data_IF_432972025109
#
_entry.id   IF_432972025109
#
_cell.length_a   1.000
_cell.length_b   1.000
_cell.length_c   1.000
_cell.angle_alpha   90.00
_cell.angle_beta   90.00
_cell.angle_gamma   90.00
#
_symmetry.space_group_name_H-M   'P 1'
#
loop_
_entity.id
_entity.type
_entity.pdbx_description
1 polymer ?
#
# COMPACT_ATOMS: atom_id res chain seq x y z
N UNK A 1 14.45 24.43 2.58
CA UNK A 1 14.41 23.99 4.09
C UNK A 1 15.02 22.75 4.27
N UNK A 2 16.31 22.58 4.89
CA UNK A 2 17.13 21.63 5.46
C UNK A 2 16.08 20.78 6.42
N UNK A 3 15.57 19.30 6.33
CA UNK A 3 14.97 18.48 6.88
C UNK A 3 15.94 17.72 7.53
N UNK A 4 15.48 17.74 8.77
CA UNK A 4 16.21 16.50 9.53
C UNK A 4 16.08 14.90 9.42
N UNK A 5 16.59 13.95 9.04
CA UNK A 5 15.72 12.59 9.38
C UNK A 5 16.65 12.31 10.65
N UNK A 6 15.64 11.39 11.56
CA UNK A 6 16.77 10.47 12.75
C UNK A 6 15.57 9.19 12.54
N UNK A 7 16.98 8.17 12.55
CA UNK A 7 16.42 6.77 12.42
C UNK A 7 16.55 5.93 14.11
N UNK A 8 15.97 6.10 14.46
CA UNK A 8 16.27 5.16 16.12
C UNK A 8 15.86 3.67 16.15
N UNK A 9 16.78 2.53 16.70
CA UNK A 9 16.69 0.90 16.79
C UNK A 9 17.40 0.41 15.59
N UNK A 10 18.29 1.09 15.02
CA UNK A 10 19.26 0.72 14.06
C UNK A 10 19.70 -0.81 13.86
N UNK A 11 19.42 -1.90 13.67
CA UNK A 11 20.19 -3.50 13.88
C UNK A 11 21.81 -3.43 13.64
N UNK A 12 22.85 -3.42 14.55
CA UNK A 12 23.78 -3.21 14.76
C UNK A 12 24.55 -3.96 13.83
N UNK A 13 23.96 -5.09 12.66
CA UNK A 13 24.42 -5.81 11.79
C UNK A 13 24.86 -4.29 10.39
N UNK A 14 23.37 -3.42 10.47
CA UNK A 14 23.22 -2.96 9.54
C UNK A 14 24.17 -1.30 9.60
N UNK A 15 24.19 -1.39 11.07
CA UNK A 15 24.86 -0.07 11.10
C UNK A 15 26.61 -0.63 11.05
N UNK A 16 27.30 -1.59 10.88
CA UNK A 16 28.62 -1.72 10.65
C UNK A 16 28.90 -1.74 9.24
N UNK A 17 27.64 -2.96 8.64
CA UNK A 17 27.73 -3.01 6.89
C UNK A 17 28.05 -1.56 6.67
N UNK A 18 26.80 -0.11 7.28
CA UNK A 18 27.07 1.08 6.67
C UNK A 18 28.43 1.91 6.95
N UNK A 19 28.72 1.65 8.22
CA UNK A 19 30.36 1.90 8.53
C UNK A 19 31.47 1.76 7.18
N UNK A 20 31.12 0.12 7.31
CA UNK A 20 32.23 -0.75 6.16
C UNK A 20 32.30 0.19 4.88
N UNK A 21 31.06 0.07 4.17
CA UNK A 21 30.51 1.17 3.27
C UNK A 21 31.05 2.63 2.92
N UNK A 22 31.18 3.00 4.15
CA UNK A 22 31.36 4.85 4.36
C UNK A 22 32.68 5.19 4.11
N UNK A 23 33.55 4.03 5.23
CA UNK A 23 34.82 3.94 5.03
C UNK A 23 35.64 3.42 3.95
N UNK A 24 35.43 2.75 2.94
CA UNK A 24 35.28 2.00 1.73
C UNK A 24 35.08 3.53 0.14
N UNK A 25 34.36 4.14 1.06
CA UNK A 25 33.60 5.13 -0.30
C UNK A 25 34.83 6.37 0.51
N UNK A 26 35.02 6.77 1.75
CA UNK A 26 35.81 7.85 2.22
C UNK A 26 34.77 8.90 2.90
N UNK A 27 33.70 8.17 2.89
CA UNK A 27 32.44 9.31 3.36
C UNK A 27 32.11 9.33 4.56
N UNK A 28 31.40 10.85 5.43
CA UNK A 28 30.66 10.31 6.74
C UNK A 28 29.73 9.24 6.55
N UNK A 29 29.11 8.28 7.90
CA UNK A 29 27.80 7.82 7.63
C UNK A 29 26.99 8.55 6.98
N UNK A 30 26.77 9.81 7.41
CA UNK A 30 25.42 10.10 6.77
C UNK A 30 25.51 10.65 5.44
N UNK A 31 26.76 10.53 5.24
CA UNK A 31 27.14 11.13 3.50
C UNK A 31 26.81 10.17 2.72
N UNK A 32 27.70 8.98 3.33
CA UNK A 32 27.15 7.41 2.27
C UNK A 32 25.45 7.16 2.81
N UNK A 33 24.73 7.36 3.90
CA UNK A 33 23.60 6.91 3.75
C UNK A 33 22.20 8.44 2.95
N UNK A 34 22.86 9.31 3.16
CA UNK A 34 22.36 10.37 1.68
C UNK A 34 22.56 9.73 0.21
N UNK A 35 23.58 9.49 0.31
CA UNK A 35 24.00 8.93 -1.01
C UNK A 35 23.02 7.46 -2.05
N UNK A 36 23.07 6.79 -0.89
CA UNK A 36 22.43 5.51 -0.70
C UNK A 36 20.85 6.45 -1.22
N UNK A 37 20.17 6.63 -0.47
CA UNK A 37 18.54 7.72 -0.34
C UNK A 37 18.49 8.04 -1.65
N UNK A 38 19.43 8.83 -2.21
CA UNK A 38 19.54 9.79 -3.45
C UNK A 38 19.88 8.68 -4.32
N UNK A 39 20.10 7.56 -4.85
CA UNK A 39 20.48 6.76 -5.89
C UNK A 39 19.01 6.02 -5.38
N UNK A 40 18.57 5.50 -4.73
CA UNK A 40 17.21 5.22 -4.25
C UNK A 40 16.12 6.21 -5.19
N UNK A 41 16.15 7.30 -4.25
CA UNK A 41 15.05 8.18 -5.29
C UNK A 41 15.20 7.82 -6.85
N UNK A 42 16.46 8.40 -7.42
CA UNK A 42 16.85 8.68 -8.30
C UNK A 42 16.03 7.62 -9.13
N UNK A 43 16.11 6.35 -8.52
CA UNK A 43 16.00 4.83 -9.12
C UNK A 43 14.52 4.39 -9.59
N UNK A 44 13.80 5.03 -8.21
CA UNK A 44 12.48 4.67 -7.48
C UNK A 44 11.64 5.58 -8.45
N UNK A 45 11.60 4.96 -9.77
CA UNK A 45 10.12 5.53 -10.42
C UNK A 45 8.74 5.11 -9.92
N UNK A 46 7.89 6.25 -9.67
CA UNK A 46 6.58 6.10 -8.66
C UNK A 46 5.71 5.33 -9.50
N UNK A 47 6.21 5.31 -10.70
CA UNK A 47 5.25 4.87 -12.09
C UNK A 47 5.13 3.30 -12.18
N UNK A 48 6.09 2.79 -11.46
CA UNK A 48 6.62 1.52 -11.73
C UNK A 48 6.30 0.91 -10.70
N UNK A 49 4.50 1.12 -10.69
CA UNK A 49 3.67 0.10 -10.06
C UNK A 49 4.30 -1.43 -10.08
N UNK A 50 4.26 -2.40 -9.22
CA UNK A 50 4.14 -3.71 -8.90
C UNK A 50 4.38 -4.28 -10.92
N UNK A 51 4.77 -4.69 -11.67
CA UNK A 51 4.42 -5.32 -13.00
C UNK A 51 3.28 -6.52 -12.93
N UNK A 52 3.16 -7.29 -11.33
CA UNK A 52 1.82 -7.91 -10.99
C UNK A 52 0.93 -7.25 -11.32
N UNK A 53 0.74 -6.21 -10.50
CA UNK A 53 0.11 -5.47 -10.71
C UNK A 53 -0.73 -4.92 -11.67
N UNK A 54 0.16 -3.86 -13.00
CA UNK A 54 0.45 -3.63 -13.48
C UNK A 54 -0.64 -4.70 -15.19
N UNK A 55 -0.29 -5.68 -14.94
CA UNK A 55 -0.70 -7.04 -15.42
C UNK A 55 -1.96 -7.63 -15.15
N UNK A 56 -2.51 -7.21 -13.86
CA UNK A 56 -4.01 -7.29 -13.13
C UNK A 56 -4.65 -6.27 -13.71
N UNK A 57 -4.45 -4.70 -13.23
CA UNK A 57 -5.01 -3.68 -14.11
C UNK A 57 -4.81 -4.19 -15.46
N UNK A 58 -4.05 -4.04 -16.56
CA UNK A 58 -4.20 -3.99 -18.00
C UNK A 58 -4.72 -5.34 -18.70
N UNK A 59 -4.83 -6.07 -18.43
CA UNK A 59 -6.19 -7.26 -18.11
C UNK A 59 -8.03 -6.66 -18.15
N UNK A 60 -7.60 -5.48 -17.28
CA UNK A 60 -8.51 -4.54 -17.91
C UNK A 60 -8.83 -3.70 -19.02
N UNK A 61 -9.94 -3.81 -19.98
CA UNK A 61 -10.42 -3.12 -21.01
C UNK A 61 -10.04 -1.47 -20.42
N UNK A 62 -9.38 -1.11 -21.45
CA UNK A 62 -9.08 0.17 -21.61
C UNK A 62 -10.12 1.74 -21.28
N UNK A 63 -10.10 2.49 -20.14
CA UNK A 63 -11.53 3.24 -20.67
C UNK A 63 -11.83 4.11 -21.48
N UNK A 64 -12.79 3.49 -22.44
CA UNK A 64 -12.96 4.78 -23.43
C UNK A 64 -13.59 5.98 -22.78
N UNK A 65 -12.92 6.80 -23.39
CA UNK A 65 -13.08 8.28 -22.71
C UNK A 65 -14.40 8.91 -23.10
N UNK A 66 -15.21 8.93 -22.59
CA UNK A 66 -16.74 9.97 -22.73
C UNK A 66 -18.18 9.81 -22.00
N UNK A 67 -18.71 10.91 -21.35
CA UNK A 67 -19.89 10.91 -20.60
C UNK A 67 -20.40 9.75 -19.78
N UNK A 68 -20.22 8.28 -20.02
CA UNK A 68 -20.55 7.13 -19.49
C UNK A 68 -20.17 6.79 -17.86
N UNK A 69 -19.22 7.37 -17.54
CA UNK A 69 -18.48 6.87 -16.65
C UNK A 69 -19.32 6.50 -15.19
N UNK A 70 -19.97 7.27 -14.75
CA UNK A 70 -21.01 7.50 -13.79
C UNK A 70 -21.84 6.10 -14.40
N UNK A 71 -22.49 5.60 -15.80
CA UNK A 71 -23.40 4.39 -15.26
C UNK A 71 -22.60 3.26 -15.43
N UNK A 72 -21.22 2.79 -15.85
CA UNK A 72 -20.09 2.36 -15.51
C UNK A 72 -20.48 1.56 -14.66
N UNK A 73 -19.82 2.95 -13.91
CA UNK A 73 -19.46 2.86 -12.23
C UNK A 73 -20.75 1.90 -11.58
N UNK A 74 -21.76 2.55 -11.87
CA UNK A 74 -23.26 1.82 -11.53
C UNK A 74 -23.37 0.41 -11.91
N UNK A 75 -22.89 0.21 -13.01
CA UNK A 75 -23.22 -1.34 -13.73
C UNK A 75 -22.16 -1.99 -12.86
N UNK A 76 -20.93 -1.77 -12.71
CA UNK A 76 -19.93 -2.81 -11.82
C UNK A 76 -20.27 -2.72 -10.49
N UNK A 77 -20.95 -1.70 -10.16
CA UNK A 77 -21.46 -1.44 -8.66
C UNK A 77 -22.67 -2.26 -8.01
N UNK A 78 -23.55 -2.69 -9.43
CA UNK A 78 -25.20 -3.19 -8.95
C UNK A 78 -24.04 -4.94 -9.34
N UNK A 79 -23.10 -5.59 -9.90
CA UNK A 79 -23.23 -6.49 -9.88
C UNK A 79 -21.87 -7.34 -8.56
N UNK A 80 -22.03 -5.99 -8.09
CA UNK A 80 -20.84 -6.04 -6.82
C UNK A 80 -22.14 -6.08 -5.51
N UNK A 81 -21.44 -6.63 -4.45
CA UNK A 81 -22.36 -6.85 -2.92
C UNK A 81 -22.34 -5.98 -2.06
N UNK A 82 -21.95 -4.70 -2.64
CA UNK A 82 -21.29 -3.13 -1.96
C UNK A 82 -22.02 -2.59 -1.62
N UNK A 83 -23.96 -2.89 -2.15
CA UNK A 83 -24.94 -2.17 -1.72
C UNK A 83 -25.56 -3.32 -0.13
N UNK A 84 -25.17 -4.28 -0.06
CA UNK A 84 -25.51 -5.01 1.23
C UNK A 84 -24.31 -4.52 2.53
N UNK A 85 -23.17 -3.98 1.93
CA UNK A 85 -22.30 -3.02 3.34
C UNK A 85 -23.18 -2.34 4.51
N UNK A 86 -22.99 -2.61 5.58
CA UNK A 86 -23.86 -1.58 6.44
C UNK A 86 -22.85 -0.60 6.65
N UNK A 87 -23.64 0.67 6.36
CA UNK A 87 -23.28 1.93 6.54
C UNK A 87 -22.66 2.29 8.33
N UNK A 88 -21.54 2.43 9.02
CA UNK A 88 -21.28 2.43 10.23
C UNK A 88 -21.10 3.79 10.39
N UNK A 89 -21.08 4.55 11.36
CA UNK A 89 -21.13 5.92 11.76
C UNK A 89 -19.40 5.87 12.10
N UNK A 90 -19.34 7.11 12.22
CA UNK A 90 -17.41 7.50 12.20
C UNK A 90 -16.97 7.27 13.86
N UNK A 91 -17.53 6.61 14.97
CA UNK A 91 -16.94 6.02 16.28
C UNK A 91 -17.32 4.58 15.82
N UNK A 92 -18.09 4.14 15.05
CA UNK A 92 -18.62 2.22 14.83
C UNK A 92 -17.32 2.17 14.03
N UNK A 93 -16.75 2.75 13.31
CA UNK A 93 -15.57 2.84 11.85
C UNK A 93 -14.57 2.70 13.18
N UNK A 94 -14.34 3.20 14.33
CA UNK A 94 -13.28 2.91 14.94
C UNK A 94 -13.34 1.94 15.99
N UNK A 95 -14.37 1.65 17.00
CA UNK A 95 -15.12 0.31 17.31
C UNK A 95 -14.05 -1.00 16.81
N UNK A 96 -12.80 -1.64 17.29
CA UNK A 96 -12.33 -2.65 17.16
C UNK A 96 -13.03 -3.82 17.28
N UNK A 97 -13.96 -4.33 18.46
CA UNK A 97 -14.76 -5.23 18.95
C UNK A 97 -15.79 -5.24 17.38
N UNK A 98 -16.46 -4.25 17.00
CA UNK A 98 -17.75 -4.20 16.67
C UNK A 98 -17.26 -4.54 14.55
N UNK A 99 -15.68 -4.21 14.68
CA UNK A 99 -15.17 -4.42 13.08
C UNK A 99 -15.22 -6.00 13.46
N UNK A 100 -14.38 -6.21 13.98
CA UNK A 100 -14.39 -7.65 14.29
C UNK A 100 -15.42 -8.83 13.92
N UNK A 101 -16.30 -8.63 14.69
CA UNK A 101 -17.82 -9.05 14.29
C UNK A 101 -18.02 -8.91 12.96
N UNK A 102 -18.38 -7.92 12.45
CA UNK A 102 -18.59 -7.77 11.11
C UNK A 102 -17.62 -8.19 10.03
N UNK A 103 -16.59 -8.45 10.13
CA UNK A 103 -15.75 -9.67 9.60
C UNK A 103 -16.09 -11.13 10.00
N UNK A 104 -16.69 -11.48 10.81
CA UNK A 104 -17.03 -12.79 11.49
C UNK A 104 -18.17 -13.46 10.27
N UNK A 105 -19.16 -12.05 10.46
CA UNK A 105 -20.11 -12.01 9.85
C UNK A 105 -20.16 -12.51 8.30
N UNK A 106 -19.49 -12.09 7.67
CA UNK A 106 -19.11 -11.97 6.49
C UNK A 106 -18.08 -13.34 6.14
N UNK A 107 -17.65 -13.84 6.96
CA UNK A 107 -17.19 -15.19 7.22
C UNK A 107 -18.19 -16.34 6.84
N UNK A 108 -19.14 -16.53 7.66
CA UNK A 108 -19.94 -17.00 7.92
C UNK A 108 -20.40 -17.16 6.66
N UNK A 109 -21.16 -16.17 6.71
CA UNK A 109 -21.96 -15.86 5.12
C UNK A 109 -21.52 -16.70 3.85
N UNK A 110 -19.93 -16.28 3.52
CA UNK A 110 -18.96 -17.06 2.52
C UNK A 110 -18.50 -18.70 2.80
N UNK A 111 -19.03 -18.88 4.06
CA UNK A 111 -18.55 -19.87 4.61
C UNK A 111 -19.97 -21.26 3.85
N UNK A 112 -19.55 -22.62 3.24
CA UNK A 112 -20.29 -22.92 2.29
C UNK A 112 -20.81 -23.74 3.60
N UNK A 113 -22.03 -23.91 4.03
CA UNK A 113 -22.50 -24.88 5.02
C UNK A 113 -22.53 -26.34 4.92
N UNK A 114 -21.57 -26.81 5.06
CA UNK A 114 -21.32 -28.40 5.56
C UNK A 114 -21.93 -28.71 6.16
N UNK A 115 -23.41 -29.81 6.68
CA UNK A 115 -24.00 -30.24 6.97
C UNK A 115 -23.23 -31.84 8.10
#
# INVERSE_FOLDING_TARGET
MPVTLTIKNVPDEIAERLRAIASVHHRSLQGELMAIIEAVVLNHDPGKRNPALQTLIAARPAPVASDNLLEQLDAVVADSRWGDAPILTRSQAHDRPLTRELDFQVQEDKAPYKP
#
